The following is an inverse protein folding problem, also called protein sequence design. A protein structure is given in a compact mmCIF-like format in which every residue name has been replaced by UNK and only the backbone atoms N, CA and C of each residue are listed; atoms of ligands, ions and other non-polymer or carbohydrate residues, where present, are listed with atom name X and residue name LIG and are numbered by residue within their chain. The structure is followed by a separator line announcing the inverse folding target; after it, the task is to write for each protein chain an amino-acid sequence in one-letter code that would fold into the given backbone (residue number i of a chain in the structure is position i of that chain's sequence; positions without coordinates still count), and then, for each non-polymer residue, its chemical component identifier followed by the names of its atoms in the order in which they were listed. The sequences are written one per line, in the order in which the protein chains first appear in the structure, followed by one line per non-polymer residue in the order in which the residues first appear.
data_IF_708726292468
#
_entry.id   IF_708726292468
#
_cell.length_a   1.000
_cell.length_b   1.000
_cell.length_c   1.000
_cell.angle_alpha   90.00
_cell.angle_beta   90.00
_cell.angle_gamma   90.00
#
_symmetry.space_group_name_H-M   'P 1'
#
loop_
_entity.id
_entity.type
_entity.pdbx_description
1 polymer ?
#
# COMPACT_ATOMS: atom_id res chain seq x y z
N UNK A 1 -4.30 12.78 47.31
CA UNK A 1 -3.02 13.21 46.12
C UNK A 1 -3.54 11.85 44.95
N UNK A 2 -3.70 12.16 43.55
CA UNK A 2 -3.98 11.48 42.24
C UNK A 2 -2.03 10.68 42.58
N UNK A 3 -2.51 9.57 43.06
CA UNK A 3 -0.99 8.66 42.31
C UNK A 3 -0.84 8.58 41.15
N UNK A 4 0.29 8.85 40.64
CA UNK A 4 0.98 8.60 38.99
C UNK A 4 0.39 7.31 38.48
N UNK A 5 0.07 7.10 36.98
CA UNK A 5 0.26 5.93 36.30
C UNK A 5 1.49 5.30 36.46
N UNK A 6 1.20 4.10 36.67
CA UNK A 6 2.56 3.21 36.57
C UNK A 6 3.35 3.28 36.01
N UNK A 7 2.78 3.21 34.35
CA UNK A 7 3.49 3.70 32.74
C UNK A 7 4.12 5.09 33.02
N UNK A 8 3.91 5.96 33.65
CA UNK A 8 4.85 7.26 33.75
C UNK A 8 6.50 7.03 34.52
N UNK A 9 6.37 6.47 35.67
CA UNK A 9 7.06 5.68 36.53
C UNK A 9 8.49 5.31 35.79
N UNK A 10 8.04 4.29 34.88
CA UNK A 10 8.93 3.38 35.07
C UNK A 10 9.89 3.95 33.71
N UNK A 11 9.23 5.35 33.03
CA UNK A 11 10.71 5.61 31.87
C UNK A 11 9.92 6.98 31.79
N UNK A 12 10.00 7.74 32.97
CA UNK A 12 10.30 9.64 32.44
C UNK A 12 10.84 9.85 31.54
N UNK A 13 11.81 9.26 31.11
CA UNK A 13 12.98 9.81 30.08
C UNK A 13 12.29 9.79 28.68
N UNK A 14 11.37 8.46 28.43
CA UNK A 14 10.71 8.12 27.22
C UNK A 14 10.00 9.69 26.97
N UNK A 15 9.06 9.50 27.72
CA UNK A 15 8.00 10.79 27.49
C UNK A 15 8.46 12.00 27.51
N UNK A 16 9.71 12.45 28.28
CA UNK A 16 10.39 13.84 27.77
C UNK A 16 10.74 13.85 26.84
N UNK A 17 11.81 12.85 26.26
CA UNK A 17 12.73 12.76 25.22
C UNK A 17 12.26 12.86 23.69
N UNK A 18 11.15 11.62 23.91
CA UNK A 18 10.29 11.00 22.48
C UNK A 18 9.78 12.51 22.02
N UNK A 19 9.34 13.43 22.67
CA UNK A 19 8.38 14.63 22.44
C UNK A 19 9.17 15.25 20.89
N UNK A 20 10.48 15.37 20.83
CA UNK A 20 11.17 16.44 20.09
C UNK A 20 11.63 15.42 19.02
N UNK A 21 11.19 15.44 17.79
CA UNK A 21 11.94 14.60 16.63
C UNK A 21 13.38 15.08 16.19
N UNK A 22 13.76 14.20 16.17
CA UNK A 22 16.07 14.78 16.00
C UNK A 22 15.86 15.24 14.58
N UNK A 23 15.01 15.51 13.56
CA UNK A 23 14.55 16.37 12.81
C UNK A 23 13.28 16.84 12.81
N UNK A 24 13.36 18.15 12.04
CA UNK A 24 12.01 19.30 11.63
C UNK A 24 11.70 19.19 10.81
N UNK A 25 10.67 18.48 10.10
CA UNK A 25 9.92 18.92 8.89
C UNK A 25 9.50 19.97 8.49
N UNK A 26 9.85 20.62 7.24
CA UNK A 26 9.75 21.66 6.56
C UNK A 26 8.39 22.10 6.78
N UNK A 27 7.65 23.12 7.28
CA UNK A 27 6.44 23.49 7.64
C UNK A 27 5.35 23.26 6.34
N UNK A 28 5.63 23.83 5.14
CA UNK A 28 5.48 23.92 3.59
C UNK A 28 5.96 22.25 3.12
N UNK A 29 4.66 21.46 2.40
CA UNK A 29 5.02 20.46 1.76
C UNK A 29 4.75 21.08 0.40
N UNK A 30 5.62 21.56 -0.90
CA UNK A 30 4.93 21.88 -2.00
C UNK A 30 5.12 20.62 -2.99
N UNK A 31 4.11 20.52 -3.81
CA UNK A 31 3.46 19.30 -4.34
C UNK A 31 4.60 19.93 -5.73
N UNK A 32 4.86 18.67 -6.34
CA UNK A 32 5.21 18.73 -7.74
C UNK A 32 4.61 19.41 -8.70
N UNK A 33 4.47 20.01 -9.85
CA UNK A 33 3.61 20.60 -11.17
C UNK A 33 3.35 19.77 -11.80
N UNK A 34 3.82 18.42 -11.64
CA UNK A 34 3.48 16.85 -12.72
C UNK A 34 2.27 16.03 -11.79
N UNK A 35 2.21 16.21 -10.70
CA UNK A 35 1.60 14.93 -9.70
C UNK A 35 0.19 15.79 -9.52
N UNK A 36 -0.37 14.69 -10.03
CA UNK A 36 -2.48 14.56 -10.19
C UNK A 36 -2.27 14.11 -9.02
N UNK A 37 -3.64 14.35 -8.27
CA UNK A 37 -4.01 13.70 -7.50
C UNK A 37 -5.50 13.10 -7.80
N UNK A 38 -6.08 13.16 -9.36
CA UNK A 38 -7.17 12.76 -9.57
C UNK A 38 -6.74 11.28 -9.90
N UNK A 39 -8.06 10.35 -9.51
CA UNK A 39 -8.25 8.92 -9.92
C UNK A 39 -7.54 8.64 -11.16
N UNK A 40 -6.75 7.38 -11.56
CA UNK A 40 -6.45 7.26 -12.67
C UNK A 40 -8.10 6.97 -13.78
N UNK A 41 -7.69 7.06 -15.26
CA UNK A 41 -8.81 7.12 -16.22
C UNK A 41 -9.82 4.97 -15.64
N UNK A 42 -10.52 4.82 -15.58
CA UNK A 42 -11.59 3.85 -15.89
C UNK A 42 -10.86 2.81 -16.50
N UNK A 43 -10.81 1.78 -16.17
CA UNK A 43 -9.92 0.92 -17.07
C UNK A 43 -11.15 0.65 -17.69
N UNK A 44 -10.46 0.62 -19.84
CA UNK A 44 -11.46 0.25 -20.36
C UNK A 44 -11.11 -1.53 -20.60
N UNK A 45 -12.07 -1.87 -21.54
CA UNK A 45 -11.59 -3.14 -21.87
C UNK A 45 -10.94 -3.59 -22.88
N UNK A 46 -9.99 -4.49 -22.51
CA UNK A 46 -9.09 -4.90 -23.38
C UNK A 46 -9.39 -5.09 -24.68
N UNK A 47 -9.40 -4.89 -25.87
CA UNK A 47 -9.50 -5.41 -26.91
C UNK A 47 -8.84 -6.59 -27.50
N UNK A 48 -9.42 -8.03 -27.50
CA UNK A 48 -9.50 -8.92 -27.26
C UNK A 48 -9.42 -9.52 -29.09
N UNK A 49 -8.34 -9.02 -29.63
CA UNK A 49 -8.32 -9.61 -31.11
C UNK A 49 -8.34 -11.11 -31.93
N UNK A 50 -7.32 -11.68 -30.51
CA UNK A 50 -7.24 -13.20 -30.34
C UNK A 50 -8.19 -13.91 -30.30
N UNK A 51 -8.96 -15.19 -31.16
CA UNK A 51 -9.73 -16.08 -30.51
C UNK A 51 -9.95 -16.70 -29.31
N UNK A 52 -8.39 -17.18 -29.19
CA UNK A 52 -7.61 -17.75 -28.06
C UNK A 52 -6.91 -16.73 -27.28
N UNK A 53 -7.58 -15.70 -26.13
CA UNK A 53 -6.02 -15.41 -25.09
C UNK A 53 -5.24 -16.06 -24.59
N UNK A 54 -3.72 -15.77 -24.21
CA UNK A 54 -3.04 -16.45 -23.74
C UNK A 54 -3.40 -17.08 -22.13
N UNK A 55 -4.04 -16.78 -21.32
CA UNK A 55 -4.39 -17.03 -20.29
C UNK A 55 -5.57 -18.13 -20.32
N UNK A 56 -5.43 -18.81 -21.56
CA UNK A 56 -6.53 -20.09 -21.84
C UNK A 56 -5.55 -21.18 -22.32
N UNK A 57 -4.15 -21.08 -21.99
CA UNK A 57 -3.33 -21.95 -22.59
C UNK A 57 -3.00 -22.83 -21.81
N UNK A 58 -3.87 -22.56 -20.44
CA UNK A 58 -3.73 -24.22 -19.02
C UNK A 58 -4.58 -24.35 -18.92
N UNK A 59 -5.97 -24.58 -19.89
CA UNK A 59 -7.08 -25.39 -19.54
C UNK A 59 -7.13 -26.39 -20.82
N UNK A 60 -6.31 -27.23 -20.90
CA UNK A 60 -6.22 -28.49 -21.88
C UNK A 60 -6.66 -29.45 -21.21
N UNK A 61 -7.79 -29.97 -22.07
CA UNK A 61 -8.71 -31.02 -21.11
C UNK A 61 -8.41 -32.63 -22.49
N UNK A 62 -7.71 -33.14 -22.19
CA UNK A 62 -7.80 -34.60 -22.82
C UNK A 62 -8.15 -36.04 -22.24
N UNK A 63 -9.09 -36.60 -22.71
CA UNK A 63 -10.26 -37.38 -22.33
C UNK A 63 -10.42 -37.23 -21.11
N UNK A 64 -10.65 -36.22 -20.51
CA UNK A 64 -11.44 -35.19 -19.59
C UNK A 64 -10.86 -35.48 -18.24
N UNK A 65 -9.91 -35.33 -18.65
CA UNK A 65 -8.61 -34.63 -17.53
C UNK A 65 -7.78 -33.59 -17.80
N UNK A 66 -7.94 -32.50 -16.64
CA UNK A 66 -6.93 -31.46 -17.18
C UNK A 66 -5.86 -31.36 -16.98
N UNK A 67 -4.68 -30.58 -17.94
CA UNK A 67 -3.33 -30.46 -18.28
C UNK A 67 -2.60 -29.20 -18.13
N UNK A 68 -2.38 -29.22 -17.00
CA UNK A 68 -1.69 -27.75 -16.77
C UNK A 68 0.07 -27.98 -16.72
N UNK A 69 0.75 -27.03 -17.44
CA UNK A 69 2.09 -27.11 -17.43
C UNK A 69 2.90 -25.62 -16.53
#
# INVERSE_FOLDING_TARGET
MRLPALETVRQPAHFICMTKRATKRPEKFEKPEHWSSEPPPKPEKGEIDEDLSPTRYGDWVKDGIAIDF
#
